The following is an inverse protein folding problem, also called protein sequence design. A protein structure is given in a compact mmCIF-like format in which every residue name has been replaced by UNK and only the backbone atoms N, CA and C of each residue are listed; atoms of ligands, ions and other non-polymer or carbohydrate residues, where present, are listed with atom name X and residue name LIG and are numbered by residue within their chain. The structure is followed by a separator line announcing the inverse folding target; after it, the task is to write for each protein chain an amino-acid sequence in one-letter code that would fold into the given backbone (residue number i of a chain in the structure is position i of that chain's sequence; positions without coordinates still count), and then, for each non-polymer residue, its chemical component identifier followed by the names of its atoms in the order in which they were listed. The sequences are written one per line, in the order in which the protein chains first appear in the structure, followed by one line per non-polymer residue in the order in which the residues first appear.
data_IF_854250128420
#
_entry.id   IF_854250128420
#
_cell.length_a   1.000
_cell.length_b   1.000
_cell.length_c   1.000
_cell.angle_alpha   90.00
_cell.angle_beta   90.00
_cell.angle_gamma   90.00
#
_symmetry.space_group_name_H-M   'P 1'
#
loop_
_entity.id
_entity.type
_entity.pdbx_description
1 polymer ?
#
# COMPACT_ATOMS: atom_id res chain seq x y z
N UNK A 1 -5.03 1.39 39.19
CA UNK A 1 -5.57 0.98 38.26
C UNK A 1 -5.04 1.18 36.53
N UNK A 2 -5.09 0.00 35.59
CA UNK A 2 -4.36 0.40 34.47
C UNK A 2 -5.34 1.42 34.06
N UNK A 3 -4.93 2.68 33.22
CA UNK A 3 -5.32 3.24 32.54
C UNK A 3 -5.79 2.91 31.44
N UNK A 4 -6.53 3.39 30.31
CA UNK A 4 -7.09 2.63 29.33
C UNK A 4 -5.86 2.48 27.75
N UNK A 5 -5.08 3.27 28.09
CA UNK A 5 -4.15 3.71 27.79
C UNK A 5 -3.02 2.07 27.73
N UNK A 6 -2.86 2.01 28.46
CA UNK A 6 -1.95 0.52 29.44
C UNK A 6 -2.44 -0.61 28.37
N UNK A 7 -3.94 -1.00 28.57
CA UNK A 7 -5.08 -2.14 28.50
C UNK A 7 -4.93 -1.96 27.26
N UNK A 8 -4.87 -1.17 25.89
CA UNK A 8 -4.79 -0.85 24.71
C UNK A 8 -3.07 -1.14 24.27
N UNK A 9 -1.86 -0.86 24.79
CA UNK A 9 -0.87 -0.73 24.71
C UNK A 9 -0.56 -2.52 25.03
N UNK A 10 -0.59 -2.79 25.53
CA UNK A 10 -0.78 -4.61 26.14
C UNK A 10 0.43 -4.93 26.92
N UNK A 11 0.77 -3.31 28.06
CA UNK A 11 1.43 -3.57 28.81
C UNK A 11 1.42 -4.56 29.70
N UNK A 12 1.67 -5.65 29.89
CA UNK A 12 1.67 -6.03 30.74
C UNK A 12 2.31 -5.51 32.48
N UNK A 13 1.72 -5.19 33.19
CA UNK A 13 1.97 -4.54 34.66
C UNK A 13 3.21 -4.86 35.41
N UNK A 14 3.48 -6.17 34.90
CA UNK A 14 4.38 -7.38 35.89
C UNK A 14 5.67 -7.62 35.37
N UNK A 15 6.38 -5.89 35.58
CA UNK A 15 7.85 -6.17 35.20
C UNK A 15 8.51 -6.16 36.70
N UNK A 16 7.92 -6.84 37.24
CA UNK A 16 8.66 -7.48 38.61
C UNK A 16 10.58 -7.52 38.13
N UNK A 17 11.32 -6.76 38.59
CA UNK A 17 12.69 -6.70 38.93
C UNK A 17 12.73 -7.42 40.66
N UNK A 18 13.14 -8.72 40.27
CA UNK A 18 13.82 -8.92 41.26
C UNK A 18 14.92 -9.00 41.37
N UNK A 19 15.45 -7.63 41.86
CA UNK A 19 16.85 -7.40 42.55
C UNK A 19 16.90 -8.48 43.77
N UNK A 20 17.33 -9.48 43.45
CA UNK A 20 18.16 -10.43 45.28
C UNK A 20 19.34 -10.59 44.82
N UNK A 21 19.72 -10.38 46.35
CA UNK A 21 21.63 -10.51 45.82
C UNK A 21 21.95 -11.59 46.72
N UNK A 22 22.55 -12.59 46.36
CA UNK A 22 24.24 -13.27 47.12
C UNK A 22 23.90 -14.58 47.61
N UNK A 23 23.89 -15.62 47.71
CA UNK A 23 24.82 -16.61 48.28
C UNK A 23 25.49 -17.94 47.60
N UNK A 24 26.45 -18.68 47.52
CA UNK A 24 27.13 -19.54 47.21
C UNK A 24 26.61 -21.11 47.93
N UNK A 25 26.60 -21.73 46.71
CA UNK A 25 26.76 -23.51 47.21
C UNK A 25 26.29 -24.70 46.01
N UNK A 26 27.64 -24.74 45.85
CA UNK A 26 27.95 -26.18 44.86
C UNK A 26 27.03 -27.01 44.40
N UNK A 27 27.45 -27.55 43.30
CA UNK A 27 27.52 -28.66 42.36
C UNK A 27 25.99 -29.41 42.25
N UNK A 28 25.88 -29.72 40.69
CA UNK A 28 25.34 -31.06 39.79
C UNK A 28 25.55 -30.82 38.65
N UNK A 29 26.16 -31.68 37.86
CA UNK A 29 26.14 -31.97 36.49
C UNK A 29 24.65 -32.65 35.78
N UNK A 30 24.45 -31.88 35.10
CA UNK A 30 23.48 -31.88 34.14
C UNK A 30 23.77 -30.98 32.71
N UNK A 31 24.31 -32.40 31.92
CA UNK A 31 24.39 -31.93 30.23
C UNK A 31 22.94 -31.55 29.44
N UNK A 32 23.45 -30.04 28.93
CA UNK A 32 22.58 -29.67 27.81
C UNK A 32 23.22 -29.23 26.99
N UNK A 33 23.24 -29.37 26.02
CA UNK A 33 24.49 -28.38 24.53
C UNK A 33 23.67 -26.71 24.06
N UNK A 34 25.00 -26.37 23.98
CA UNK A 34 24.47 -24.79 23.69
C UNK A 34 24.28 -24.48 22.10
N UNK A 35 23.12 -24.16 21.54
CA UNK A 35 22.95 -23.31 20.18
C UNK A 35 23.81 -22.32 19.93
N UNK A 36 24.56 -22.06 19.24
CA UNK A 36 25.72 -20.46 18.74
C UNK A 36 24.43 -19.95 18.52
N UNK A 37 24.56 -18.52 18.48
CA UNK A 37 23.71 -17.09 17.85
C UNK A 37 24.20 -17.13 16.55
N UNK A 38 22.71 -18.00 15.39
CA UNK A 38 22.77 -17.23 14.49
C UNK A 38 22.81 -16.37 14.26
N UNK A 39 23.61 -15.05 14.08
CA UNK A 39 23.54 -13.54 13.24
C UNK A 39 22.45 -14.42 12.03
N UNK A 40 21.31 -14.08 12.14
CA UNK A 40 20.39 -13.76 10.86
C UNK A 40 20.20 -12.34 11.15
N UNK A 41 20.69 -12.00 9.76
CA UNK A 41 19.91 -10.21 9.90
C UNK A 41 18.15 -10.18 9.45
N UNK A 42 18.03 -10.42 10.86
CA UNK A 42 16.29 -9.98 10.67
C UNK A 42 15.67 -9.01 9.67
N UNK A 43 15.24 -9.77 8.64
CA UNK A 43 14.32 -8.48 7.31
C UNK A 43 13.42 -8.37 8.48
N UNK A 44 13.03 -6.74 7.94
CA UNK A 44 11.98 -5.85 8.44
C UNK A 44 10.95 -6.71 8.34
N UNK A 45 10.28 -6.95 9.40
CA UNK A 45 8.75 -7.78 8.74
C UNK A 45 7.98 -7.08 7.59
N UNK A 46 7.43 -7.98 6.92
CA UNK A 46 7.11 -6.98 5.61
C UNK A 46 5.48 -6.50 6.34
N UNK A 47 5.35 -5.45 5.92
CA UNK A 47 4.06 -4.62 6.73
C UNK A 47 2.98 -5.32 6.01
N UNK A 48 1.88 -5.70 6.37
CA UNK A 48 1.12 -6.47 6.23
C UNK A 48 1.19 -7.92 5.57
N UNK A 49 1.28 -8.76 6.31
CA UNK A 49 1.07 -10.30 5.37
C UNK A 49 -0.23 -10.58 6.04
N UNK A 50 -1.01 -11.14 5.35
CA UNK A 50 -2.55 -11.11 6.15
C UNK A 50 -2.23 -12.85 6.93
N UNK A 51 -2.46 -12.50 8.28
CA UNK A 51 -2.17 -13.74 9.01
C UNK A 51 -3.42 -14.27 9.88
N UNK A 52 -4.39 -14.32 8.54
CA UNK A 52 -6.27 -14.51 8.90
C UNK A 52 -6.84 -14.12 10.21
N UNK A 53 -6.51 -12.60 10.47
CA UNK A 53 -7.18 -12.16 11.43
C UNK A 53 -7.57 -11.13 10.96
N UNK A 54 -8.52 -10.09 10.53
CA UNK A 54 -8.34 -8.93 10.34
C UNK A 54 -8.44 -7.94 11.08
N UNK A 55 -7.06 -7.31 10.92
CA UNK A 55 -6.53 -6.02 11.76
C UNK A 55 -5.97 -4.75 11.45
N UNK A 56 -6.55 -5.00 10.02
CA UNK A 56 -6.72 -3.58 9.10
C UNK A 56 -7.78 -2.83 9.10
N UNK A 57 -9.30 -3.21 9.52
CA UNK A 57 -10.61 -2.27 9.24
C UNK A 57 -11.30 -2.67 10.75
N UNK A 58 -12.23 -1.74 10.89
CA UNK A 58 -12.97 -1.59 12.12
C UNK A 58 -12.11 -1.17 12.88
N UNK A 59 -13.19 -1.55 14.24
CA UNK A 59 -12.55 -1.23 15.74
C UNK A 59 -11.12 -1.54 16.09
N UNK A 60 -10.49 -2.62 15.42
CA UNK A 60 -9.17 -3.12 15.66
C UNK A 60 -8.01 -2.67 14.86
N UNK A 61 -8.44 -2.34 13.35
CA UNK A 61 -7.83 -1.26 12.53
C UNK A 61 -7.28 -0.16 13.37
N UNK A 62 -8.18 0.44 14.07
CA UNK A 62 -8.37 2.01 14.52
C UNK A 62 -7.27 1.46 16.03
N UNK A 63 -7.80 0.55 16.67
CA UNK A 63 -6.55 0.07 17.94
C UNK A 63 -5.15 0.08 17.62
N UNK A 64 -4.92 -1.10 16.52
CA UNK A 64 -3.43 -1.41 15.85
C UNK A 64 -2.62 -0.06 15.41
N UNK A 65 -3.29 0.77 14.57
CA UNK A 65 -3.38 2.02 14.23
C UNK A 65 -2.67 3.57 15.14
N UNK A 66 -3.48 3.29 16.26
CA UNK A 66 -3.27 3.94 17.36
C UNK A 66 -2.00 3.70 18.40
N UNK A 67 -1.74 2.21 18.37
CA UNK A 67 -0.50 1.24 19.17
C UNK A 67 0.79 1.66 18.21
N UNK A 68 0.46 1.47 16.98
CA UNK A 68 1.47 2.24 16.17
C UNK A 68 2.22 3.58 15.91
N UNK A 69 1.20 4.30 16.12
CA UNK A 69 0.95 5.69 16.25
C UNK A 69 1.96 6.26 17.41
N UNK A 70 1.39 5.53 18.57
CA UNK A 70 2.36 5.47 19.93
C UNK A 70 3.73 5.39 20.16
N UNK A 71 3.90 3.93 19.65
CA UNK A 71 4.95 3.18 19.25
C UNK A 71 6.31 4.89 18.85
N UNK A 72 5.62 4.83 17.72
CA UNK A 72 7.00 5.73 16.77
C UNK A 72 6.82 7.46 17.01
N UNK A 73 5.78 7.68 17.91
CA UNK A 73 5.91 9.19 18.78
C UNK A 73 6.97 8.74 19.90
N UNK A 74 6.99 7.32 20.50
CA UNK A 74 7.76 7.09 21.53
C UNK A 74 9.28 7.16 20.61
N UNK A 75 9.77 6.23 20.02
CA UNK A 75 10.59 6.20 19.20
C UNK A 75 11.11 7.43 18.67
N UNK A 76 10.54 8.47 18.40
CA UNK A 76 10.97 9.94 17.80
C UNK A 76 11.27 10.62 19.09
N UNK A 77 10.79 10.78 20.36
CA UNK A 77 11.19 10.83 21.10
C UNK A 77 12.25 10.94 21.95
N UNK A 78 12.74 9.41 22.11
CA UNK A 78 14.06 8.98 22.01
C UNK A 78 15.06 9.51 21.66
N UNK A 79 14.65 9.37 20.25
CA UNK A 79 15.98 9.85 19.01
C UNK A 79 16.19 11.42 19.24
N UNK A 80 14.62 12.24 19.55
CA UNK A 80 15.53 13.55 19.92
C UNK A 80 16.22 13.92 21.15
N UNK A 81 15.77 13.16 22.09
CA UNK A 81 16.67 13.29 23.42
C UNK A 81 18.21 12.81 23.11
N UNK A 82 18.74 11.50 22.34
CA UNK A 82 19.44 10.82 21.99
C UNK A 82 20.64 12.27 21.35
N UNK A 83 19.83 12.88 20.20
CA UNK A 83 20.29 13.69 19.17
C UNK A 83 20.60 15.01 20.32
N UNK A 84 19.89 15.65 21.15
CA UNK A 84 20.18 16.17 21.94
C UNK A 84 21.28 16.56 23.04
N UNK A 85 21.31 15.00 23.47
CA UNK A 85 22.45 14.71 24.42
C UNK A 85 24.22 15.00 23.76
N UNK A 86 23.89 14.12 22.25
CA UNK A 86 25.07 14.03 21.53
C UNK A 86 25.48 15.75 21.06
N UNK A 87 24.64 16.43 20.67
CA UNK A 87 25.05 17.85 20.41
C UNK A 87 25.72 18.55 21.68
N UNK A 88 24.52 18.36 23.04
CA UNK A 88 25.57 19.17 24.34
C UNK A 88 26.62 18.53 25.02
N UNK A 89 26.84 17.60 24.03
CA UNK A 89 28.14 16.84 24.40
C UNK A 89 29.39 17.87 23.58
N UNK A 90 28.77 17.56 22.28
CA UNK A 90 29.60 18.21 21.11
C UNK A 90 30.06 19.64 21.42
N UNK A 91 29.07 20.23 22.24
CA UNK A 91 29.75 22.04 22.41
C UNK A 91 29.76 21.95 23.65
N UNK A 92 30.06 21.11 24.28
CA UNK A 92 30.56 21.63 26.03
C UNK A 92 32.09 21.55 26.18
N UNK A 93 32.71 21.91 25.00
CA UNK A 93 34.12 22.66 24.70
C UNK A 93 34.19 24.05 25.00
N UNK A 94 33.75 24.48 26.31
CA UNK A 94 33.91 25.80 27.30
C UNK A 94 32.87 26.15 27.88
N UNK A 95 33.53 26.81 29.39
CA UNK A 95 32.49 26.98 30.66
C UNK A 95 31.81 28.24 30.07
N UNK A 96 30.22 28.22 30.00
CA UNK A 96 29.47 29.21 30.89
C UNK A 96 27.94 28.34 31.85
N UNK A 97 27.07 29.22 32.22
CA UNK A 97 26.63 28.92 33.41
C UNK A 97 25.41 28.23 33.56
N UNK A 98 25.76 26.72 34.07
CA UNK A 98 24.01 26.00 34.00
C UNK A 98 22.89 26.41 34.48
N UNK A 99 22.41 27.68 35.14
CA UNK A 99 21.40 28.00 35.34
C UNK A 99 20.25 28.93 34.70
N UNK A 100 20.93 29.51 33.81
CA UNK A 100 20.09 30.37 33.01
C UNK A 100 19.18 29.69 31.54
N UNK A 101 19.84 29.01 30.87
CA UNK A 101 19.18 27.92 29.76
C UNK A 101 18.11 27.17 30.32
N UNK A 102 18.52 26.22 31.12
CA UNK A 102 17.41 25.38 31.39
C UNK A 102 16.20 25.75 31.58
N UNK A 103 15.84 26.61 31.98
CA UNK A 103 14.02 26.97 32.26
C UNK A 103 13.47 28.00 31.53
N UNK A 104 14.11 28.27 29.80
CA UNK A 104 13.57 28.94 28.67
C UNK A 104 13.03 28.13 27.97
N UNK A 105 13.90 26.75 28.07
CA UNK A 105 13.33 25.60 26.56
C UNK A 105 12.64 24.74 26.90
N UNK A 106 12.10 24.93 28.65
CA UNK A 106 11.16 23.12 28.85
C UNK A 106 9.75 23.59 28.59
N UNK A 107 9.32 24.68 28.72
CA UNK A 107 8.06 25.15 28.96
C UNK A 107 7.40 26.24 27.57
N UNK A 108 7.29 25.89 26.64
CA UNK A 108 6.58 26.51 25.05
C UNK A 108 5.46 25.69 25.34
N UNK A 109 3.95 25.86 25.82
CA UNK A 109 2.73 24.89 26.00
C UNK A 109 2.28 25.06 24.16
N UNK A 110 2.70 26.13 23.40
CA UNK A 110 2.56 25.86 21.83
C UNK A 110 2.85 25.32 20.85
N UNK A 111 4.96 24.84 21.84
CA UNK A 111 5.27 24.13 20.72
C UNK A 111 4.51 22.39 21.02
N UNK A 112 4.02 22.30 22.07
CA UNK A 112 3.99 21.06 22.35
C UNK A 112 2.26 21.10 21.82
N UNK A 113 1.45 21.60 22.07
CA UNK A 113 0.16 21.30 20.87
C UNK A 113 0.49 21.42 19.59
N UNK A 114 1.48 22.23 18.76
CA UNK A 114 1.81 22.54 17.55
C UNK A 114 2.51 21.04 17.08
N UNK A 115 3.25 20.07 18.04
CA UNK A 115 3.75 18.63 17.44
C UNK A 115 2.72 17.95 17.49
N UNK A 116 2.13 17.51 18.54
CA UNK A 116 0.92 16.71 18.05
C UNK A 116 -0.52 16.36 17.09
N UNK A 117 -0.47 17.61 16.28
CA UNK A 117 -1.45 17.39 15.21
C UNK A 117 -0.74 17.73 13.77
N UNK A 118 0.92 18.44 13.61
CA UNK A 118 2.04 17.86 12.77
C UNK A 118 2.35 15.95 12.86
N UNK A 119 2.34 15.90 13.89
CA UNK A 119 2.44 14.50 14.16
C UNK A 119 1.52 13.37 13.87
N UNK A 120 0.25 13.95 13.71
CA UNK A 120 -0.81 12.74 13.18
C UNK A 120 -0.73 13.06 11.96
N UNK A 121 -0.95 13.81 11.30
CA UNK A 121 -0.87 14.41 9.76
C UNK A 121 0.36 13.40 9.24
N UNK A 122 1.58 13.45 10.12
CA UNK A 122 2.76 12.72 9.41
C UNK A 122 2.29 11.25 9.65
N UNK A 123 1.95 10.94 10.62
CA UNK A 123 1.68 9.38 10.35
C UNK A 123 0.24 8.73 9.10
N UNK A 124 -0.63 10.05 9.22
CA UNK A 124 -1.66 9.76 8.38
C UNK A 124 -0.76 9.23 6.65
N UNK A 125 -0.35 10.87 6.41
CA UNK A 125 0.00 10.57 5.37
C UNK A 125 1.30 9.19 5.25
N UNK A 126 1.93 8.61 6.00
CA UNK A 126 2.97 7.68 5.89
C UNK A 126 2.21 6.36 5.88
N UNK A 127 1.25 6.51 6.62
CA UNK A 127 -0.10 5.04 6.80
C UNK A 127 -0.54 5.20 5.00
N UNK A 128 -1.07 6.29 4.47
CA UNK A 128 -1.34 6.15 3.29
C UNK A 128 -0.33 5.68 2.38
N UNK A 129 0.91 6.77 1.95
CA UNK A 129 2.14 6.08 1.00
C UNK A 129 2.48 4.50 1.36
N UNK A 130 2.20 4.03 2.17
CA UNK A 130 2.66 3.08 2.78
C UNK A 130 1.58 1.76 1.85
N UNK A 131 0.21 2.03 2.42
CA UNK A 131 -0.41 1.38 1.48
C UNK A 131 -0.89 1.29 0.02
N UNK A 132 -0.24 2.64 -0.61
CA UNK A 132 0.30 3.13 -2.23
C UNK A 132 1.17 2.08 -2.44
N UNK A 133 2.63 2.16 -1.91
CA UNK A 133 3.50 1.55 -2.42
C UNK A 133 3.25 0.39 -2.50
N UNK A 134 2.41 -0.42 -1.30
CA UNK A 134 1.90 -2.08 -1.29
C UNK A 134 1.27 -2.39 -2.71
N UNK A 135 0.80 -1.45 -3.30
CA UNK A 135 -0.01 -1.80 -5.16
C UNK A 135 0.19 -1.57 -5.76
N UNK A 136 1.45 -0.57 -5.41
CA UNK A 136 2.74 -0.64 -6.66
C UNK A 136 3.56 -1.70 -6.91
N UNK A 137 3.11 -2.03 -8.35
CA UNK A 137 4.25 -2.68 -8.55
C UNK A 137 4.81 -2.46 -9.91
N UNK A 138 6.27 -2.85 -10.19
CA UNK A 138 7.29 -1.96 -11.18
C UNK A 138 6.81 -2.97 -12.72
N UNK A 139 5.93 -3.73 -12.70
CA UNK A 139 5.70 -4.18 -13.95
C UNK A 139 4.59 -3.34 -14.53
N UNK A 140 5.14 -2.81 -15.93
CA UNK A 140 4.56 -1.79 -16.77
C UNK A 140 4.78 -3.08 -18.60
N UNK A 141 3.22 -2.37 -19.06
CA UNK A 141 2.88 -2.85 -20.20
C UNK A 141 2.72 -2.15 -21.44
N UNK A 142 2.10 -1.41 -21.22
CA UNK A 142 2.07 0.12 -22.16
C UNK A 142 1.06 0.07 -23.22
N UNK A 143 1.17 -1.56 -23.80
CA UNK A 143 0.44 -1.34 -25.00
C UNK A 143 -0.69 -2.41 -24.74
N UNK A 144 -1.28 -3.25 -26.29
CA UNK A 144 -2.52 -3.54 -26.49
C UNK A 144 -1.76 -5.01 -26.88
N UNK A 145 -2.10 -5.68 -26.26
CA UNK A 145 -1.21 -7.33 -26.99
C UNK A 145 -2.28 -8.28 -27.91
N UNK A 146 -2.25 -8.40 -28.73
CA UNK A 146 -3.42 -9.56 -29.36
C UNK A 146 -2.89 -11.16 -29.20
N UNK A 147 -3.42 -11.54 -28.66
CA UNK A 147 -3.62 -13.05 -29.12
C UNK A 147 -3.92 -13.96 -29.95
N UNK A 148 -3.26 -14.67 -30.40
CA UNK A 148 -3.39 -15.43 -31.54
C UNK A 148 -4.10 -16.64 -31.25
N UNK A 149 -4.30 -17.82 -29.66
CA UNK A 149 -4.30 -19.00 -29.69
C UNK A 149 -5.20 -18.46 -28.26
N UNK A 150 -5.96 -20.26 -27.56
CA UNK A 150 -6.47 -20.27 -26.11
C UNK A 150 -5.47 -20.50 -25.38
N UNK A 151 -4.07 -21.15 -25.61
CA UNK A 151 -2.66 -21.18 -25.16
C UNK A 151 -2.28 -19.90 -24.15
N UNK A 152 -2.08 -18.98 -25.45
CA UNK A 152 -1.22 -17.08 -25.20
C UNK A 152 -2.58 -16.71 -24.25
N UNK A 153 -4.20 -16.97 -24.57
CA UNK A 153 -4.89 -16.68 -23.32
C UNK A 153 -4.86 -17.27 -22.13
N UNK A 154 -4.13 -18.12 -21.92
CA UNK A 154 -4.20 -19.06 -20.34
C UNK A 154 -2.77 -18.42 -19.73
N UNK A 155 -2.18 -18.26 -20.62
CA UNK A 155 -0.38 -18.22 -20.71
C UNK A 155 -0.57 -16.60 -19.94
N UNK A 156 -1.41 -15.75 -20.87
CA UNK A 156 -1.39 -14.40 -20.25
C UNK A 156 -1.89 -13.94 -18.77
N UNK A 157 -2.90 -15.28 -18.22
CA UNK A 157 -3.77 -15.12 -17.42
C UNK A 157 -2.60 -15.44 -15.97
N UNK A 158 -2.40 -16.75 -16.42
CA UNK A 158 -2.05 -17.65 -15.13
C UNK A 158 -0.19 -17.52 -14.69
N UNK A 159 0.20 -17.38 -15.95
CA UNK A 159 1.85 -16.68 -15.49
C UNK A 159 1.97 -15.47 -15.52
N UNK A 160 0.87 -14.67 -14.89
CA UNK A 160 1.04 -12.70 -14.57
C UNK A 160 1.54 -12.76 -13.26
N UNK A 161 1.18 -11.74 -12.55
CA UNK A 161 2.07 -11.52 -11.69
C UNK A 161 0.23 -11.15 -10.52
N UNK A 162 0.01 -11.44 -9.25
CA UNK A 162 -1.01 -11.74 -8.23
C UNK A 162 -1.69 -10.25 -8.57
N UNK A 163 -0.78 -9.15 -8.53
CA UNK A 163 -1.04 -7.79 -8.30
C UNK A 163 -1.63 -7.10 -9.67
N UNK A 164 -1.71 -7.75 -10.44
CA UNK A 164 -1.44 -7.08 -11.90
C UNK A 164 -2.93 -7.40 -12.20
N UNK A 165 -3.55 -6.57 -13.00
CA UNK A 165 -4.82 -6.70 -13.35
C UNK A 165 -4.85 -6.88 -14.80
N UNK A 166 -5.54 -7.88 -15.39
CA UNK A 166 -5.26 -8.09 -16.82
C UNK A 166 -6.74 -8.10 -17.70
N UNK A 167 -6.73 -7.11 -18.43
CA UNK A 167 -8.22 -6.54 -19.15
C UNK A 167 -8.26 -7.27 -20.93
N UNK A 168 -8.94 -8.26 -20.90
CA UNK A 168 -8.95 -9.02 -22.17
C UNK A 168 -10.26 -8.92 -22.82
N UNK A 169 -9.72 -8.22 -24.04
CA UNK A 169 -11.18 -7.71 -25.04
C UNK A 169 -11.72 -8.96 -26.17
N UNK A 170 -12.38 -9.47 -25.69
CA UNK A 170 -13.19 -10.67 -26.82
C UNK A 170 -13.84 -10.12 -27.70
N UNK A 171 -13.06 -9.68 -28.97
CA UNK A 171 -14.12 -9.16 -30.57
C UNK A 171 -14.10 -9.76 -31.67
N UNK A 172 -14.54 -9.44 -32.28
CA UNK A 172 -14.73 -9.92 -33.88
C UNK A 172 -14.89 -8.78 -34.82
N UNK A 173 -13.72 -8.81 -36.19
CA UNK A 173 -13.47 -7.88 -36.64
C UNK A 173 -14.68 -7.25 -37.86
N UNK A 174 -15.67 -8.22 -37.55
CA UNK A 174 -16.92 -7.83 -38.76
C UNK A 174 -17.75 -6.64 -37.62
N UNK A 175 -17.45 -6.37 -36.53
CA UNK A 175 -18.37 -5.73 -35.57
C UNK A 175 -17.63 -4.32 -35.42
N UNK A 176 -18.17 -2.93 -36.03
CA UNK A 176 -17.87 -1.74 -35.22
C UNK A 176 -17.47 -1.75 -34.19
N UNK A 177 -18.45 -1.81 -32.81
CA UNK A 177 -18.09 -1.48 -31.72
C UNK A 177 -16.57 -2.14 -31.22
N UNK A 178 -16.40 -3.26 -31.98
CA UNK A 178 -15.28 -3.93 -31.32
C UNK A 178 -13.76 -3.27 -32.10
N UNK A 179 -13.93 -2.78 -33.09
CA UNK A 179 -13.26 -1.79 -33.85
C UNK A 179 -12.71 -0.35 -32.84
N UNK A 180 -13.73 0.00 -32.19
CA UNK A 180 -13.41 1.62 -31.65
C UNK A 180 -13.06 0.71 -30.84
N UNK A 181 -13.50 -0.18 -30.11
CA UNK A 181 -13.37 -0.47 -28.45
C UNK A 181 -11.57 -0.98 -28.60
N UNK A 182 -10.68 -1.52 -29.70
CA UNK A 182 -9.89 -1.92 -29.47
C UNK A 182 -8.72 -0.52 -29.64
N UNK A 183 -9.38 0.26 -30.36
CA UNK A 183 -8.10 1.86 -30.67
C UNK A 183 -8.99 2.30 -29.33
N UNK A 184 -9.73 2.36 -28.15
CA UNK A 184 -10.05 2.66 -27.24
C UNK A 184 -8.96 2.35 -26.14
N UNK A 185 -8.68 0.83 -26.16
CA UNK A 185 -7.86 0.38 -25.36
C UNK A 185 -6.71 0.62 -25.55
N UNK A 186 -5.76 0.48 -26.92
CA UNK A 186 -4.61 0.70 -26.96
C UNK A 186 -4.30 2.49 -26.61
N UNK A 187 -5.29 2.98 -26.05
CA UNK A 187 -4.99 4.33 -25.43
C UNK A 187 -4.69 4.22 -24.28
N UNK A 188 -5.79 3.57 -23.24
CA UNK A 188 -5.93 3.10 -22.25
C UNK A 188 -4.64 2.48 -22.04
N UNK A 189 -4.11 1.38 -22.57
CA UNK A 189 -2.82 0.70 -22.06
C UNK A 189 -1.29 1.77 -21.94
N UNK A 190 -1.47 2.75 -22.65
CA UNK A 190 -0.51 3.85 -22.61
C UNK A 190 -0.88 4.82 -21.31
N UNK A 191 -1.95 4.84 -21.01
CA UNK A 191 -2.25 5.89 -19.39
C UNK A 191 -1.80 4.77 -18.32
N UNK A 192 -2.67 3.42 -18.38
CA UNK A 192 -2.51 2.65 -17.37
C UNK A 192 -1.66 1.57 -17.70
N UNK A 193 -0.16 1.67 -17.52
CA UNK A 193 0.90 1.12 -17.38
C UNK A 193 1.26 -0.30 -16.55
N UNK A 194 0.13 -0.19 -15.48
CA UNK A 194 0.33 -1.53 -14.38
C UNK A 194 -0.28 -2.13 -14.79
N UNK A 195 -1.56 -2.38 -15.96
CA UNK A 195 -2.49 -3.09 -16.00
C UNK A 195 -1.65 -3.57 -17.65
N UNK A 196 -2.15 -4.59 -17.94
CA UNK A 196 -2.19 -6.00 -19.07
C UNK A 196 -3.51 -5.41 -19.39
N UNK A 197 -3.39 -5.21 -20.85
CA UNK A 197 -4.31 -5.07 -21.98
C UNK A 197 -4.26 -5.93 -22.98
N UNK A 198 -4.68 -6.82 -22.99
CA UNK A 198 -5.04 -8.03 -24.37
C UNK A 198 -6.27 -8.28 -24.91
N UNK A 199 -5.98 -8.60 -26.47
CA UNK A 199 -7.46 -8.46 -27.14
C UNK A 199 -7.24 -10.14 -28.00
N UNK A 200 -8.54 -10.81 -28.17
CA UNK A 200 -8.32 -12.01 -28.91
C UNK A 200 -9.82 -12.20 -29.79
N UNK A 201 -9.50 -12.75 -30.78
CA UNK A 201 -10.65 -12.56 -31.67
C UNK A 201 -11.76 -14.25 -30.96
N UNK A 202 -12.96 -13.90 -31.24
CA UNK A 202 -13.56 -15.10 -30.44
C UNK A 202 -13.88 -16.27 -31.37
N UNK A 203 -13.07 -16.68 -32.41
CA UNK A 203 -12.96 -17.77 -32.54
C UNK A 203 -11.62 -18.60 -31.97
N UNK A 204 -10.78 -17.42 -31.93
CA UNK A 204 -9.56 -18.23 -31.28
C UNK A 204 -9.53 -18.74 -29.72
N UNK A 205 -10.81 -17.88 -29.06
CA UNK A 205 -11.21 -18.58 -28.00
C UNK A 205 -11.95 -19.23 -27.98
N UNK A 206 -12.08 -19.92 -28.70
CA UNK A 206 -13.42 -21.36 -28.25
C UNK A 206 -14.69 -20.87 -27.91
N UNK A 207 -14.87 -19.86 -28.35
CA UNK A 207 -16.22 -19.44 -28.28
C UNK A 207 -17.53 -19.59 -29.18
N UNK A 208 -18.89 -20.06 -28.55
CA UNK A 208 -19.85 -20.51 -29.09
C UNK A 208 -20.32 -19.44 -30.29
N UNK A 209 -20.98 -19.82 -31.63
CA UNK A 209 -21.19 -19.29 -32.78
C UNK A 209 -22.48 -17.85 -32.00
N UNK A 210 -22.83 -18.41 -31.43
CA UNK A 210 -24.00 -17.19 -30.58
C UNK A 210 -23.30 -16.29 -30.11
N UNK A 211 -22.31 -16.05 -29.37
CA UNK A 211 -21.34 -15.68 -28.16
C UNK A 211 -20.98 -14.21 -29.57
N UNK A 212 -20.37 -14.89 -30.34
CA UNK A 212 -19.57 -14.18 -31.61
C UNK A 212 -20.58 -13.53 -31.78
N UNK A 213 -21.99 -13.26 -32.54
CA UNK A 213 -22.52 -12.51 -32.93
C UNK A 213 -23.51 -11.74 -32.09
N UNK A 214 -23.65 -12.16 -30.77
CA UNK A 214 -24.73 -11.13 -29.57
C UNK A 214 -23.89 -11.00 -28.51
N UNK A 215 -22.26 -11.28 -28.64
CA UNK A 215 -21.61 -11.08 -26.70
C UNK A 215 -20.89 -10.34 -27.08
N UNK A 216 -20.28 -9.98 -28.43
CA UNK A 216 -18.95 -9.12 -28.61
C UNK A 216 -19.97 -7.25 -28.62
N UNK A 217 -18.91 -6.55 -28.29
CA UNK A 217 -17.29 -6.34 -27.53
C UNK A 217 -17.69 -6.59 -26.12
N UNK A 218 -16.85 -7.73 -25.48
CA UNK A 218 -16.90 -8.69 -24.14
C UNK A 218 -15.89 -8.45 -23.61
N UNK A 219 -15.71 -7.76 -22.27
CA UNK A 219 -14.35 -7.18 -21.67
C UNK A 219 -14.29 -8.52 -20.54
N UNK A 220 -13.41 -8.93 -20.47
CA UNK A 220 -13.22 -9.88 -19.44
C UNK A 220 -12.09 -9.59 -18.45
N UNK A 221 -12.02 -9.26 -16.81
CA UNK A 221 -11.18 -8.77 -16.37
C UNK A 221 -10.66 -9.83 -15.12
N UNK A 222 -9.47 -10.33 -15.20
CA UNK A 222 -8.96 -11.24 -14.04
C UNK A 222 -7.91 -10.27 -13.35
N UNK A 223 -7.83 -11.26 -11.96
CA UNK A 223 -6.73 -10.31 -11.10
C UNK A 223 -6.49 -11.78 -10.69
N UNK A 224 -5.34 -11.96 -9.89
CA UNK A 224 -4.45 -12.93 -9.15
C UNK A 224 -5.47 -14.18 -9.73
N UNK A 225 -5.71 -14.47 -11.08
CA UNK A 225 -5.86 -15.68 -11.88
C UNK A 225 -7.46 -16.38 -11.75
N UNK A 226 -8.15 -15.11 -10.90
CA UNK A 226 -9.72 -14.82 -10.86
C UNK A 226 -10.58 -14.02 -11.58
N UNK A 227 -11.58 -14.46 -12.30
CA UNK A 227 -12.43 -13.38 -12.51
C UNK A 227 -12.81 -12.24 -11.87
N UNK A 228 -12.85 -10.70 -11.67
CA UNK A 228 -13.25 -10.17 -11.25
C UNK A 228 -14.36 -9.09 -12.22
N UNK A 229 -14.21 -9.22 -13.11
CA UNK A 229 -15.22 -8.33 -14.26
C UNK A 229 -15.66 -9.66 -15.53
N UNK A 230 -16.83 -9.58 -16.00
CA UNK A 230 -17.50 -9.91 -17.41
C UNK A 230 -18.36 -9.04 -17.49
N UNK A 231 -17.99 -8.14 -18.65
CA UNK A 231 -18.63 -7.44 -19.05
C UNK A 231 -19.49 -7.93 -20.67
N UNK A 232 -20.26 -8.65 -21.20
CA UNK A 232 -20.82 -8.81 -22.24
C UNK A 232 -21.48 -7.79 -23.14
N UNK A 233 -21.49 -7.65 -24.11
CA UNK A 233 -22.12 -6.58 -25.48
C UNK A 233 -22.16 -5.41 -24.33
N UNK A 234 -20.64 -4.83 -24.67
CA UNK A 234 -20.45 -3.59 -23.88
C UNK A 234 -21.14 -2.06 -24.83
N UNK A 235 -21.39 -2.09 -25.86
CA UNK A 235 -22.49 -1.64 -26.63
C UNK A 235 -23.38 -1.45 -25.82
N UNK A 236 -24.06 -1.99 -25.22
CA UNK A 236 -25.25 -1.80 -24.83
C UNK A 236 -25.47 -0.36 -23.60
N UNK A 237 -24.42 -0.91 -22.96
CA UNK A 237 -24.21 0.31 -21.78
C UNK A 237 -23.15 1.97 -22.27
N UNK A 238 -22.23 1.72 -23.03
CA UNK A 238 -21.84 2.67 -23.89
C UNK A 238 -22.30 3.42 -24.71
N UNK A 239 -23.13 2.81 -25.88
CA UNK A 239 -23.93 2.75 -26.79
C UNK A 239 -22.66 2.02 -28.23
N UNK A 240 -23.10 2.95 -29.34
CA UNK A 240 -22.44 2.83 -30.59
C UNK A 240 -21.08 2.71 -31.12
N UNK A 241 -20.91 4.49 -30.63
CA UNK A 241 -20.18 5.26 -30.70
C UNK A 241 -19.59 5.91 -29.77
N UNK A 242 -18.50 5.44 -28.62
CA UNK A 242 -17.56 5.83 -27.31
C UNK A 242 -16.69 5.90 -27.98
N UNK A 243 -15.39 6.78 -26.85
CA UNK A 243 -14.18 7.05 -26.46
C UNK A 243 -13.47 6.32 -25.90
N UNK A 244 -12.08 6.79 -25.51
CA UNK A 244 -11.16 5.93 -24.23
C UNK A 244 -11.90 6.21 -23.45
N UNK A 245 -12.46 7.32 -22.65
CA UNK A 245 -12.73 8.25 -21.29
C UNK A 245 -13.84 7.53 -20.81
N UNK A 246 -15.34 7.41 -22.39
CA UNK A 246 -16.22 6.60 -21.84
C UNK A 246 -15.77 4.81 -21.59
N UNK A 247 -14.95 4.46 -21.93
CA UNK A 247 -14.67 3.05 -21.72
C UNK A 247 -14.12 3.30 -20.05
N UNK A 248 -12.69 4.31 -20.07
CA UNK A 248 -12.09 4.52 -18.66
C UNK A 248 -13.31 4.71 -17.68
N UNK A 249 -14.43 6.14 -17.72
CA UNK A 249 -15.04 5.75 -16.82
C UNK A 249 -15.71 4.89 -16.22
N UNK A 250 -16.51 3.91 -17.41
CA UNK A 250 -17.54 2.65 -16.91
C UNK A 250 -16.69 1.55 -15.88
N UNK A 251 -14.99 1.48 -16.53
CA UNK A 251 -14.10 0.65 -15.91
C UNK A 251 -13.79 0.65 -13.85
N UNK A 252 -13.52 2.61 -14.34
CA UNK A 252 -13.32 2.72 -12.88
C UNK A 252 -14.69 3.08 -12.00
N UNK A 253 -16.11 3.20 -12.54
CA UNK A 253 -17.00 3.58 -11.67
C UNK A 253 -17.05 1.98 -11.31
N UNK A 254 -17.13 0.63 -12.00
CA UNK A 254 -17.15 -0.59 -11.73
C UNK A 254 -15.93 -0.91 -10.85
N UNK A 255 -14.91 -0.27 -10.15
CA UNK A 255 -13.32 -0.42 -9.79
C UNK A 255 -12.53 -1.37 -9.78
N UNK A 256 -12.76 -1.53 -11.51
CA UNK A 256 -11.43 -2.21 -12.53
C UNK A 256 -10.46 -1.98 -12.71
N UNK A 257 -10.60 -0.32 -12.74
CA UNK A 257 -9.37 0.38 -13.03
C UNK A 257 -9.16 1.30 -11.73
N UNK A 258 -7.89 1.88 -11.19
CA UNK A 258 -7.47 3.05 -10.30
C UNK A 258 -8.00 4.29 -10.82
N UNK A 259 -8.90 5.16 -10.38
CA UNK A 259 -9.03 6.63 -10.33
C UNK A 259 -7.73 7.33 -9.96
N UNK A 260 -6.90 7.41 -11.31
CA UNK A 260 -5.66 8.34 -10.84
C UNK A 260 -6.24 9.86 -10.43
N UNK A 261 -7.22 10.38 -10.64
CA UNK A 261 -7.98 11.19 -10.22
C UNK A 261 -8.07 11.52 -8.85
N UNK A 262 -8.75 10.30 -8.29
CA UNK A 262 -8.58 9.91 -6.86
C UNK A 262 -7.87 9.63 -5.99
N UNK A 263 -6.55 10.65 -6.17
CA UNK A 263 -5.38 10.22 -5.24
C UNK A 263 -5.44 11.08 -4.13
N UNK A 264 -5.23 10.98 -2.71
CA UNK A 264 -5.68 11.56 -1.43
C UNK A 264 -4.63 12.68 -1.76
N UNK A 265 -5.34 14.15 -1.32
CA UNK A 265 -4.70 15.53 -1.72
C UNK A 265 -3.07 15.32 -0.30
N UNK A 266 -3.01 14.91 0.16
CA UNK A 266 -2.21 14.34 1.63
C UNK A 266 -0.38 13.85 0.85
N UNK A 267 -0.99 13.32 -0.09
CA UNK A 267 -0.13 12.18 -0.96
C UNK A 267 0.29 13.28 -2.17
N UNK A 268 -0.60 13.71 -2.75
CA UNK A 268 0.24 14.51 -4.01
C UNK A 268 0.95 15.25 -3.76
N UNK A 269 2.39 15.37 -4.25
CA UNK A 269 3.27 15.85 -4.32
C UNK A 269 3.03 17.16 -4.83
N UNK A 270 2.66 18.27 -3.65
CA UNK A 270 2.26 19.77 -3.43
C UNK A 270 2.93 19.89 -4.80
N UNK A 271 1.66 20.77 -6.26
CA UNK A 271 1.93 21.89 -7.10
C UNK A 271 2.35 22.79 -5.97
N UNK A 272 3.37 23.67 -5.52
CA UNK A 272 3.82 24.46 -4.70
C UNK A 272 4.41 25.20 -6.26
N UNK A 273 3.30 26.23 -6.88
CA UNK A 273 3.15 27.00 -7.23
C UNK A 273 2.98 28.15 -6.44
N UNK A 274 4.16 28.46 -6.34
CA UNK A 274 4.25 30.11 -5.73
C UNK A 274 3.63 31.33 -6.47
N UNK A 275 2.33 31.57 -6.39
CA UNK A 275 1.90 32.68 -6.88
C UNK A 275 2.42 33.81 -6.33
N UNK A 276 3.17 33.89 -5.82
CA UNK A 276 3.91 35.31 -4.96
C UNK A 276 4.09 36.40 -7.29
N UNK A 277 3.31 37.30 -7.02
CA UNK A 277 3.85 38.45 -7.76
C UNK A 277 4.21 38.62 -9.20
N UNK A 278 2.96 39.09 -9.95
CA UNK A 278 3.04 40.39 -10.68
C UNK A 278 1.81 41.02 -10.95
#
# INVERSE_FOLDING_TARGET
MASLEDKILGEKMHNYCSSSEESDGEDSDADSENPKPTHTAAALPEPNKWEGTSTNTGPKGVIKDWQRYKQLETEKRTDCEKERIELAKKLTLTVQSALEEERQALDDPELAELLDDEFLLTYQKQRMQEMLKQNQHNLKFGELIFLSNGEEYLDAIDKEHKNVTIVIHIYEENVTPCRIMNTCLRELSKVYNNVKFCAIIGSCAGLSRDFKIKGVPALLIYKAGQIVGNFIRLSDDLGDDFCAEDVQGFLVEHGMLEDKTCTPLIVKPGDTQRDDSD
#
